data_IF_110902783205
#
_entry.id   IF_110902783205
#
_cell.length_a   1.000
_cell.length_b   1.000
_cell.length_c   1.000
_cell.angle_alpha   90.00
_cell.angle_beta   90.00
_cell.angle_gamma   90.00
#
_symmetry.space_group_name_H-M   'P 1'
#
loop_
_entity.id
_entity.type
_entity.pdbx_description
1 polymer ?
#
# COMPACT_ATOMS: atom_id res chain seq x y z
N UNK A 1 -21.49 14.25 3.87
CA UNK A 1 -20.73 13.48 2.45
C UNK A 1 -20.79 12.54 3.47
N UNK A 2 -21.48 11.43 2.25
CA UNK A 2 -20.95 9.95 2.36
C UNK A 2 -19.64 9.69 2.03
N UNK A 3 -18.92 9.10 3.19
CA UNK A 3 -17.63 8.85 2.74
C UNK A 3 -17.69 7.26 1.71
N UNK A 4 -17.12 8.01 0.12
CA UNK A 4 -16.81 6.28 -0.70
C UNK A 4 -16.12 5.28 -0.02
N UNK A 5 -16.77 4.14 -0.14
CA UNK A 5 -16.00 3.01 0.41
C UNK A 5 -14.57 2.86 -0.48
N UNK A 6 -13.71 3.12 0.29
CA UNK A 6 -12.03 2.99 -0.36
C UNK A 6 -12.17 1.30 -0.50
N UNK A 7 -11.60 1.24 -1.99
CA UNK A 7 -10.94 -0.16 -2.07
C UNK A 7 -10.13 -0.92 -0.94
N UNK A 8 -10.71 -1.75 -0.55
CA UNK A 8 -9.35 -2.77 0.70
C UNK A 8 -8.34 -3.16 -0.25
N UNK A 9 -6.85 -3.17 0.19
CA UNK A 9 -5.86 -4.00 -0.53
C UNK A 9 -6.15 -5.20 -0.20
N UNK A 10 -5.78 -6.19 -1.66
CA UNK A 10 -5.73 -7.31 -1.64
C UNK A 10 -4.22 -8.01 -1.38
N UNK A 11 -4.11 -9.26 -0.85
CA UNK A 11 -2.55 -9.67 -0.87
C UNK A 11 -1.83 -9.21 -2.06
N UNK A 12 -2.14 -9.28 -3.10
CA UNK A 12 -1.33 -8.74 -4.42
C UNK A 12 -1.17 -7.56 -4.55
N UNK A 13 -1.98 -6.71 -4.31
CA UNK A 13 -1.79 -5.21 -4.06
C UNK A 13 -0.69 -5.31 -3.38
N UNK A 14 -0.55 -5.53 -1.89
CA UNK A 14 0.56 -5.62 -0.71
C UNK A 14 1.82 -6.33 -1.41
N UNK A 15 2.04 -7.28 -2.06
CA UNK A 15 3.15 -7.88 -3.16
C UNK A 15 3.49 -7.06 -3.71
N UNK A 16 2.87 -6.40 -4.62
CA UNK A 16 3.16 -5.52 -5.74
C UNK A 16 3.90 -3.68 -4.97
N UNK A 17 3.41 -3.69 -4.07
CA UNK A 17 3.99 -2.53 -2.92
C UNK A 17 5.05 -2.86 -2.51
N UNK A 18 5.12 -4.02 -2.14
CA UNK A 18 6.67 -4.12 -1.27
C UNK A 18 7.76 -4.26 -2.60
N UNK A 19 7.36 -5.27 -3.68
CA UNK A 19 8.28 -5.32 -4.67
C UNK A 19 8.57 -3.78 -5.45
N UNK A 20 7.69 -3.02 -6.01
CA UNK A 20 7.74 -1.14 -5.86
C UNK A 20 8.79 -0.54 -5.37
N UNK A 21 8.34 -0.80 -4.13
CA UNK A 21 8.82 -0.12 -2.74
C UNK A 21 10.25 -0.45 -2.89
N UNK A 22 10.70 -1.56 -3.04
CA UNK A 22 12.06 -2.45 -2.29
C UNK A 22 12.76 -1.71 -3.97
N UNK A 23 11.64 -1.80 -5.02
CA UNK A 23 12.54 -1.15 -6.51
C UNK A 23 12.80 0.29 -6.52
N UNK A 24 12.72 1.26 -5.51
CA UNK A 24 12.65 2.79 -5.34
C UNK A 24 11.87 3.74 -6.27
N UNK A 25 10.45 2.84 -6.44
CA UNK A 25 9.73 3.21 -7.56
C UNK A 25 8.73 4.59 -6.48
N UNK A 26 8.04 5.57 -6.93
CA UNK A 26 7.41 6.61 -6.39
C UNK A 26 5.96 5.85 -5.78
N UNK A 27 5.88 6.34 -5.06
CA UNK A 27 4.29 6.33 -4.24
C UNK A 27 3.18 6.02 -5.47
N UNK A 28 3.58 7.61 -6.30
CA UNK A 28 2.51 7.79 -6.70
C UNK A 28 2.23 6.63 -8.41
N UNK A 29 3.40 6.14 -8.70
CA UNK A 29 3.77 5.45 -9.58
C UNK A 29 2.98 3.96 -9.09
N UNK A 30 3.40 3.09 -7.99
CA UNK A 30 3.26 2.26 -7.05
C UNK A 30 1.06 2.40 -6.83
N UNK A 31 0.34 3.41 -6.85
CA UNK A 31 -0.37 3.33 -6.38
C UNK A 31 -1.12 3.51 -8.43
N UNK A 32 -0.79 4.09 -8.93
CA UNK A 32 -1.09 3.94 -10.59
C UNK A 32 -0.96 2.56 -11.25
N UNK A 33 -0.19 1.84 -10.52
CA UNK A 33 -0.33 0.20 -10.85
C UNK A 33 -0.88 -0.52 -10.18
N UNK A 34 -1.62 -0.43 -9.19
CA UNK A 34 -2.77 -1.43 -8.56
C UNK A 34 -3.77 -0.43 -8.98
N UNK A 35 -4.14 0.63 -9.20
CA UNK A 35 -5.37 1.45 -9.45
C UNK A 35 -5.97 2.12 -8.16
N UNK A 36 -4.73 2.77 -7.00
CA UNK A 36 -5.13 3.11 -5.87
C UNK A 36 -5.05 4.96 -5.72
N UNK A 37 -5.55 5.74 -5.00
CA UNK A 37 -5.05 6.61 -4.34
C UNK A 37 -3.75 6.84 -3.61
N UNK A 38 -2.78 7.65 -3.68
CA UNK A 38 -1.17 7.36 -3.19
C UNK A 38 -1.45 7.38 -1.81
N UNK A 39 -2.40 7.97 -1.01
CA UNK A 39 -3.12 8.31 0.37
C UNK A 39 -3.61 6.86 0.96
N UNK A 40 -3.71 5.62 -0.16
CA UNK A 40 -4.48 4.29 0.38
C UNK A 40 -2.95 4.04 0.83
N UNK A 41 -1.77 4.01 -0.42
CA UNK A 41 -0.54 3.51 0.56
C UNK A 41 0.26 3.88 1.38
N UNK A 42 0.17 5.51 1.54
CA UNK A 42 0.50 6.35 2.72
C UNK A 42 -0.18 5.45 4.39
N UNK A 43 -1.72 5.23 4.31
CA UNK A 43 -2.60 4.84 5.00
C UNK A 43 -1.99 3.49 5.11
N UNK A 44 -2.04 2.53 4.47
CA UNK A 44 -1.54 1.13 4.85
C UNK A 44 -0.17 1.03 5.58
N UNK A 45 0.99 2.05 4.92
CA UNK A 45 2.14 2.03 5.66
C UNK A 45 2.15 2.59 6.87
N UNK A 46 1.04 3.70 7.29
CA UNK A 46 0.71 4.20 9.03
C UNK A 46 0.30 2.77 9.79
N UNK A 47 -0.80 1.91 8.94
CA UNK A 47 -1.34 0.41 9.63
C UNK A 47 -0.83 0.17 10.10
N UNK A 48 0.34 -0.16 9.14
CA UNK A 48 1.27 -1.81 9.78
C UNK A 48 2.41 -1.11 10.44
N UNK A 49 2.55 0.22 10.89
CA UNK A 49 3.71 1.01 11.24
C UNK A 49 5.12 1.21 10.50
N UNK A 50 5.05 0.86 9.04
CA UNK A 50 6.33 0.85 8.57
C UNK A 50 6.50 2.05 7.41
N UNK A 51 7.60 2.25 6.70
CA UNK A 51 7.68 3.25 6.09
C UNK A 51 7.75 1.95 4.73
N UNK A 52 8.36 3.34 3.54
CA UNK A 52 8.23 3.11 2.18
C UNK A 52 9.05 1.68 2.12
N UNK A 53 10.39 1.78 2.88
CA UNK A 53 11.91 1.03 2.84
C UNK A 53 11.50 -0.01 3.79
N UNK A 54 10.97 -0.48 4.68
CA UNK A 54 10.83 -1.46 5.73
C UNK A 54 9.34 -1.80 5.32
N UNK A 55 8.34 -1.83 4.33
CA UNK A 55 7.51 -2.34 4.06
C UNK A 55 7.24 -3.79 3.74
N UNK A 56 6.36 -4.75 4.01
CA UNK A 56 6.44 -5.90 4.19
C UNK A 56 4.68 -6.20 3.91
N UNK A 57 4.91 -7.03 2.69
CA UNK A 57 3.24 -7.29 2.89
C UNK A 57 2.78 -8.33 3.71
N UNK A 58 3.92 -9.37 3.98
CA UNK A 58 2.96 -10.32 4.65
C UNK A 58 2.71 -9.88 6.28
N UNK A 59 3.63 -8.83 6.88
CA UNK A 59 3.48 -8.35 7.94
C UNK A 59 2.34 -6.92 8.03
N UNK A 60 2.14 -6.64 6.87
CA UNK A 60 0.43 -5.94 6.57
C UNK A 60 -0.75 -6.59 6.30
N UNK A 61 -0.38 -8.11 5.91
CA UNK A 61 -1.05 -8.96 5.84
C UNK A 61 -2.04 -9.52 7.16
N UNK A 62 -0.96 -9.84 8.08
CA UNK A 62 -0.97 -10.13 9.50
C UNK A 62 -2.32 -8.89 10.29
N UNK A 63 -1.88 -7.45 9.81
CA UNK A 63 -2.22 -6.65 10.69
C UNK A 63 -4.13 -5.75 10.36
N UNK A 64 -4.66 -7.07 9.70
CA UNK A 64 -5.95 -7.11 9.13
C UNK A 64 -7.24 -7.50 9.31
#
# INVERSE_FOLDING_TARGET
MARKKTKRLRYEDRVIIERMSKAGKKVADIANEIGVHRDTIYKEFTRCGATKETYSAEKAQREI
#
